data_IF_407227729703
#
_entry.id   IF_407227729703
#
_cell.length_a   1.000
_cell.length_b   1.000
_cell.length_c   1.000
_cell.angle_alpha   90.00
_cell.angle_beta   90.00
_cell.angle_gamma   90.00
#
_symmetry.space_group_name_H-M   'P 1'
#
loop_
_entity.id
_entity.type
_entity.pdbx_description
1 polymer ?
#
# COMPACT_ATOMS: atom_id res chain seq x y z
N UNK A 1 2.91 -8.00 10.69
CA UNK A 1 1.29 -7.63 10.53
C UNK A 1 1.64 -5.84 10.16
N UNK A 2 2.30 -5.24 10.37
CA UNK A 2 2.74 -3.47 10.06
C UNK A 2 2.36 -3.25 8.40
N UNK A 3 2.69 -4.35 7.58
CA UNK A 3 2.75 -4.09 6.22
C UNK A 3 1.12 -3.99 5.69
N UNK A 4 0.34 -4.54 6.73
CA UNK A 4 -0.80 -4.07 6.61
C UNK A 4 -1.95 -2.77 6.70
N UNK A 5 -1.18 -2.33 7.57
CA UNK A 5 -1.32 -1.11 8.18
C UNK A 5 -0.86 0.12 7.71
N UNK A 6 -0.91 1.07 6.41
CA UNK A 6 -0.40 2.04 5.70
C UNK A 6 0.50 3.48 6.57
N UNK A 7 -0.68 3.80 7.70
CA UNK A 7 0.00 4.68 8.91
C UNK A 7 1.10 4.85 8.96
N UNK A 8 1.55 3.46 9.31
CA UNK A 8 2.78 3.08 10.28
C UNK A 8 4.40 3.28 8.70
N UNK A 9 3.94 2.60 7.65
CA UNK A 9 4.68 2.63 6.40
C UNK A 9 4.56 3.83 5.96
N UNK A 10 3.69 5.16 6.41
CA UNK A 10 3.72 6.26 5.65
C UNK A 10 4.56 7.43 6.85
N UNK A 11 4.38 6.73 7.95
CA UNK A 11 5.49 7.40 9.31
C UNK A 11 7.17 7.65 9.19
N UNK A 12 7.14 5.98 8.53
CA UNK A 12 8.65 5.91 8.11
C UNK A 12 8.92 6.53 6.65
N UNK A 13 8.36 6.38 5.93
CA UNK A 13 8.73 7.45 4.22
C UNK A 13 8.30 9.25 4.71
N UNK A 14 8.07 9.53 5.47
CA UNK A 14 7.73 10.97 6.03
C UNK A 14 9.38 11.26 6.65
N UNK A 15 9.76 9.85 7.71
CA UNK A 15 11.28 10.34 8.47
C UNK A 15 12.44 9.81 7.57
N UNK A 16 11.85 10.18 5.94
CA UNK A 16 12.83 9.69 4.84
C UNK A 16 13.34 8.23 4.35
N UNK A 17 12.75 7.13 4.87
CA UNK A 17 12.53 6.04 4.13
C UNK A 17 12.94 6.19 2.77
N UNK A 18 13.80 5.75 2.35
CA UNK A 18 14.07 5.44 0.64
C UNK A 18 13.66 4.03 0.32
N UNK A 19 13.25 3.10 0.52
CA UNK A 19 12.67 1.59 0.42
C UNK A 19 12.54 1.31 1.38
N UNK A 20 11.51 0.37 1.63
CA UNK A 20 10.47 -0.17 3.05
C UNK A 20 10.85 -1.96 2.58
N UNK A 21 11.47 -2.39 4.29
CA UNK A 21 11.72 -4.16 4.47
C UNK A 21 10.43 -4.30 5.01
N UNK A 22 9.66 -5.13 4.81
CA UNK A 22 8.90 -6.37 5.29
C UNK A 22 9.42 -7.63 5.58
N UNK A 23 9.94 -7.68 6.31
CA UNK A 23 10.03 -9.08 7.53
C UNK A 23 8.96 -9.27 7.35
N UNK A 24 8.74 -10.94 7.38
CA UNK A 24 7.82 -11.81 7.67
C UNK A 24 7.94 -13.09 7.67
N UNK A 25 6.60 -13.88 8.85
CA UNK A 25 7.16 -14.98 9.08
C UNK A 25 5.84 -15.75 8.46
N UNK A 26 5.88 -16.88 8.46
CA UNK A 26 4.47 -17.27 7.32
C UNK A 26 3.87 -18.41 8.08
N UNK A 27 5.19 -19.21 9.12
CA UNK A 27 5.29 -20.51 9.92
C UNK A 27 4.21 -20.82 10.57
N UNK A 28 3.23 -20.00 10.95
CA UNK A 28 2.11 -20.17 11.71
C UNK A 28 1.02 -19.83 11.23
N UNK A 29 0.68 -19.79 9.55
CA UNK A 29 -0.43 -20.23 9.05
C UNK A 29 -0.24 -21.13 7.74
N UNK A 30 -0.82 -22.22 8.17
CA UNK A 30 -0.32 -23.20 6.66
C UNK A 30 -1.64 -22.55 5.37
N UNK A 31 -1.78 -21.67 5.13
CA UNK A 31 -2.36 -21.57 4.33
C UNK A 31 -2.05 -20.48 3.49
N UNK A 32 -2.18 -20.84 1.55
CA UNK A 32 -1.21 -19.89 1.00
C UNK A 32 -2.10 -18.46 0.73
N UNK A 33 -3.57 -18.50 1.18
CA UNK A 33 -4.02 -17.14 1.17
C UNK A 33 -3.29 -16.05 2.11
N UNK A 34 -3.08 -16.19 2.93
CA UNK A 34 -2.93 -15.09 3.78
C UNK A 34 -1.03 -14.83 3.23
N UNK A 35 -0.71 -15.63 2.75
CA UNK A 35 1.13 -14.91 2.21
C UNK A 35 0.58 -14.49 0.39
N UNK A 36 -0.17 -15.07 -0.41
CA UNK A 36 -0.76 -14.40 -1.13
C UNK A 36 -1.39 -12.98 -0.55
N UNK A 37 -2.40 -12.75 0.60
CA UNK A 37 -2.33 -10.92 0.69
C UNK A 37 -1.14 -10.39 1.31
N UNK A 38 0.08 -10.97 2.03
CA UNK A 38 0.99 -9.82 2.42
C UNK A 38 1.47 -9.56 1.08
N UNK A 39 1.44 -10.31 0.27
CA UNK A 39 2.09 -9.52 -1.21
C UNK A 39 1.21 -8.56 -2.11
N UNK A 40 0.18 -8.96 -1.70
CA UNK A 40 -0.73 -7.55 -2.30
C UNK A 40 -0.87 -6.79 -1.42
N UNK A 41 -0.52 -6.83 -0.11
CA UNK A 41 -0.35 -5.50 0.47
C UNK A 41 1.04 -4.82 0.53
N UNK A 42 1.96 -5.77 0.00
CA UNK A 42 3.49 -5.02 -0.18
C UNK A 42 3.36 -4.27 -1.44
N UNK A 43 2.27 -5.06 -2.46
CA UNK A 43 1.97 -4.38 -3.95
C UNK A 43 1.65 -2.16 -3.29
N UNK A 44 0.21 -2.51 -2.77
CA UNK A 44 -0.18 -1.37 -1.82
C UNK A 44 0.61 -0.32 -1.47
N UNK A 45 1.57 -0.98 -0.50
CA UNK A 45 2.54 0.13 0.42
C UNK A 45 3.33 0.09 -0.90
N UNK A 46 3.72 -0.14 -1.86
CA UNK A 46 4.57 0.44 -2.54
C UNK A 46 4.11 1.10 -3.67
N UNK A 47 2.91 1.19 -4.07
CA UNK A 47 2.45 2.21 -5.05
C UNK A 47 1.67 3.58 -4.00
N UNK A 48 1.63 3.16 -2.92
CA UNK A 48 0.88 3.85 -2.27
C UNK A 48 2.40 5.27 -1.73
N UNK A 49 3.44 4.42 -1.12
CA UNK A 49 4.78 5.31 -1.01
C UNK A 49 5.65 5.14 -2.03
N UNK A 50 5.13 5.10 -3.24
CA UNK A 50 6.41 5.55 -4.48
C UNK A 50 7.63 4.63 -4.30
N UNK A 51 7.78 3.83 -3.56
CA UNK A 51 9.24 3.30 -2.96
C UNK A 51 9.21 1.43 -3.23
N UNK A 52 10.25 1.19 -3.43
CA UNK A 52 10.21 -0.47 -3.41
C UNK A 52 9.99 -1.09 -1.85
N UNK A 53 9.63 -2.31 -2.28
CA UNK A 53 9.55 -2.72 -0.43
C UNK A 53 10.12 -4.37 -1.01
N UNK A 54 10.97 -4.72 -0.24
CA UNK A 54 11.93 -6.01 -0.03
C UNK A 54 10.94 -6.56 0.68
N UNK A 55 10.16 -7.80 0.48
CA UNK A 55 9.55 -8.49 1.50
C UNK A 55 10.33 -10.07 1.46
N UNK A 56 10.58 -10.21 3.07
CA UNK A 56 11.16 -11.09 3.31
C UNK A 56 11.06 -12.23 4.12
N UNK A 57 10.78 -13.62 3.59
CA UNK A 57 10.24 -14.84 4.60
C UNK A 57 10.69 -15.94 4.71
N UNK A 58 10.83 -16.28 6.22
CA UNK A 58 11.38 -17.69 6.12
C UNK A 58 10.48 -19.05 5.65
N UNK A 59 9.73 -18.60 5.70
CA UNK A 59 8.42 -19.79 5.36
C UNK A 59 7.13 -18.94 4.35
N UNK A 60 7.22 -18.27 3.89
CA UNK A 60 6.67 -17.93 2.79
C UNK A 60 7.11 -16.94 1.40
N UNK A 61 6.06 -16.02 0.84
CA UNK A 61 6.72 -15.60 0.02
C UNK A 61 7.88 -14.64 0.46
N UNK A 62 8.96 -14.29 -0.30
CA UNK A 62 9.83 -13.96 -0.61
C UNK A 62 9.73 -12.70 -1.74
N UNK A 63 9.86 -11.91 -2.05
CA UNK A 63 9.77 -11.09 -3.32
C UNK A 63 10.35 -9.31 -3.01
N UNK A 64 10.84 -9.09 -4.28
CA UNK A 64 10.85 -7.26 -5.11
C UNK A 64 9.67 -6.54 -5.17
N UNK A 65 8.91 -5.99 -4.79
CA UNK A 65 7.77 -5.32 -5.04
C UNK A 65 8.14 -3.83 -5.30
N UNK A 66 8.42 -3.16 -6.84
CA UNK A 66 8.41 -2.00 -7.16
C UNK A 66 7.52 -0.70 -7.15
N UNK A 67 7.87 0.06 -7.43
CA UNK A 67 6.96 1.15 -6.82
C UNK A 67 5.47 1.41 -7.61
N UNK A 68 5.80 0.84 -9.42
CA UNK A 68 4.61 0.63 -9.59
C UNK A 68 3.72 -0.89 -9.42
N UNK A 69 3.70 -1.22 -8.58
CA UNK A 69 3.11 -2.51 -7.74
C UNK A 69 3.53 -3.92 -8.70
N UNK A 70 4.58 -4.03 -9.57
CA UNK A 70 5.15 -5.02 -10.50
C UNK A 70 5.76 -5.99 -9.01
N UNK A 71 5.67 -7.27 -9.57
CA UNK A 71 6.26 -8.28 -8.18
C UNK A 71 7.28 -8.84 -9.06
N UNK A 72 8.50 -8.99 -8.45
CA UNK A 72 10.01 -9.75 -8.95
C UNK A 72 10.68 -10.58 -8.09
N UNK A 73 11.19 -11.71 -8.72
CA UNK A 73 11.92 -12.64 -7.84
C UNK A 73 11.18 -13.23 -6.82
N UNK A 74 9.99 -13.29 -6.59
CA UNK A 74 9.05 -14.36 -6.06
C UNK A 74 9.35 -15.73 -6.04
N UNK A 75 9.94 -16.04 -4.50
CA UNK A 75 10.26 -17.18 -4.40
C UNK A 75 8.85 -17.98 -4.23
N UNK A 76 9.21 -19.36 -3.86
CA UNK A 76 8.09 -20.58 -3.72
C UNK A 76 8.07 -20.31 -1.90
N UNK A 77 7.39 -21.20 -1.33
CA UNK A 77 6.89 -21.19 0.06
C UNK A 77 8.00 -21.73 1.33
N UNK A 78 8.34 -22.43 0.51
CA UNK A 78 9.80 -23.99 0.99
C UNK A 78 10.82 -23.44 0.51
N UNK A 79 11.11 -22.96 -0.63
CA UNK A 79 12.65 -22.91 -1.45
C UNK A 79 13.49 -21.85 -0.30
N UNK A 80 14.91 -22.66 0.31
CA UNK A 80 15.74 -22.06 0.61
C UNK A 80 16.32 -21.55 -0.73
N UNK A 81 16.51 -20.20 -1.20
CA UNK A 81 17.15 -19.35 -2.13
C UNK A 81 17.91 -18.38 -1.46
N UNK A 82 18.68 -17.50 -2.19
CA UNK A 82 19.51 -16.02 -2.46
C UNK A 82 18.68 -15.92 -3.72
N UNK A 83 18.53 -14.78 -3.37
CA UNK A 83 17.58 -13.68 -4.36
C UNK A 83 18.62 -12.57 -4.43
N UNK A 84 18.53 -12.16 -5.21
CA UNK A 84 19.56 -10.75 -5.42
C UNK A 84 18.53 -9.67 -6.86
N UNK A 85 18.25 -8.35 -6.49
CA UNK A 85 17.35 -7.60 -7.23
C UNK A 85 18.02 -6.42 -6.80
N UNK A 86 18.36 -5.24 -8.55
CA UNK A 86 18.86 -4.12 -7.79
C UNK A 86 17.45 -3.13 -7.93
N UNK A 87 17.06 -2.70 -6.44
CA UNK A 87 16.74 -1.14 -6.41
C UNK A 87 17.25 -0.36 -6.30
N UNK A 88 16.50 0.53 -7.32
CA UNK A 88 16.69 2.00 -6.97
C UNK A 88 15.71 2.77 -5.76
N UNK A 89 16.97 3.52 -5.01
CA UNK A 89 16.55 4.39 -3.93
C UNK A 89 15.47 5.59 -4.26
N UNK A 90 14.48 5.81 -3.82
CA UNK A 90 13.64 6.98 -3.71
C UNK A 90 13.55 7.54 -2.84
N UNK A 91 13.03 8.95 -3.09
CA UNK A 91 13.28 10.22 -2.21
C UNK A 91 11.45 10.96 -2.65
N UNK A 92 11.27 11.91 -1.93
CA UNK A 92 9.74 12.33 -1.82
C UNK A 92 9.24 12.03 -1.94
N UNK A 93 7.88 12.92 -1.61
CA UNK A 93 6.51 12.22 -1.04
C UNK A 93 5.09 11.92 -2.26
N UNK A 94 4.35 10.64 -2.63
CA UNK A 94 3.75 10.65 -3.17
C UNK A 94 2.31 11.49 -2.95
N UNK A 95 1.07 11.81 -3.53
CA UNK A 95 -0.05 12.47 -2.84
C UNK A 95 -0.68 11.75 -2.15
N UNK A 96 -0.71 10.35 -1.97
CA UNK A 96 -1.72 9.60 -1.16
C UNK A 96 -0.04 9.55 0.34
N UNK A 97 0.86 9.34 0.07
CA UNK A 97 1.86 9.92 1.28
C UNK A 97 1.99 11.33 2.04
N UNK A 98 1.05 12.36 1.08
CA UNK A 98 0.75 13.79 1.54
C UNK A 98 -0.50 13.96 2.47
N UNK A 99 -1.32 13.10 1.75
CA UNK A 99 -3.06 13.02 2.69
C UNK A 99 -3.63 12.06 3.30
N UNK A 100 -2.45 10.93 3.38
CA UNK A 100 -2.98 10.05 4.20
C UNK A 100 -4.14 9.15 3.77
N UNK A 101 -4.30 8.66 4.91
CA UNK A 101 -6.19 8.04 5.42
C UNK A 101 -6.97 8.86 5.21
N UNK A 102 -7.06 10.05 5.73
CA UNK A 102 -7.23 11.69 5.50
C UNK A 102 -8.11 11.60 3.89
N UNK A 103 -7.51 11.34 2.48
CA UNK A 103 -8.30 11.39 1.41
C UNK A 103 -9.20 11.24 1.29
N UNK A 104 -9.80 9.85 1.65
CA UNK A 104 -10.78 9.03 1.44
C UNK A 104 -11.79 10.24 2.58
N UNK A 105 -11.42 10.79 3.48
CA UNK A 105 -12.50 11.59 4.42
C UNK A 105 -12.77 12.66 3.51
N UNK A 106 -11.81 13.38 3.07
CA UNK A 106 -11.90 14.89 2.12
C UNK A 106 -12.85 14.39 1.02
N UNK A 107 -12.38 13.48 0.25
CA UNK A 107 -13.42 12.59 -0.72
C UNK A 107 -14.97 12.91 -0.71
N UNK A 108 -15.20 12.08 0.81
CA UNK A 108 -16.50 11.87 1.14
C UNK A 108 -17.18 13.12 1.53
N UNK A 109 -16.76 14.01 2.29
CA UNK A 109 -17.03 15.53 2.37
C UNK A 109 -16.89 16.02 1.41
N UNK A 110 -16.46 16.31 0.08
CA UNK A 110 -16.65 16.94 -1.16
C UNK A 110 -17.66 16.12 -1.68
N UNK A 111 -18.15 14.92 -1.92
CA UNK A 111 -18.87 14.32 -2.78
C UNK A 111 -20.54 14.66 -1.59
N UNK A 112 -20.41 14.44 -0.48
CA UNK A 112 -21.82 14.96 0.32
C UNK A 112 -22.14 16.04 -0.12
N UNK A 113 -21.00 17.37 0.24
CA UNK A 113 -21.45 18.74 -0.73
C UNK A 113 -21.62 18.90 -2.04
N UNK A 114 -21.49 18.24 -2.59
CA UNK A 114 -21.97 18.50 -4.36
C UNK A 114 -23.45 17.16 -4.44
N UNK A 115 -24.10 16.31 -3.54
CA UNK A 115 -24.95 15.68 -3.51
C UNK A 115 -25.88 16.73 -2.75
N UNK A 116 -25.58 17.87 -1.59
CA UNK A 116 -26.35 18.75 -1.22
C UNK A 116 -26.71 19.76 -2.34
N UNK A 117 -25.68 20.42 -2.93
CA UNK A 117 -26.21 21.05 -3.40
C UNK A 117 -26.99 21.13 -4.55
N UNK A 118 -26.51 19.66 -4.95
CA UNK A 118 -27.88 19.46 -5.94
C UNK A 118 -29.16 19.57 -5.64
N UNK A 119 -29.42 18.90 -4.88
CA UNK A 119 -30.45 18.85 -3.94
C UNK A 119 -31.16 20.07 -3.40
N UNK A 120 -30.15 20.99 -2.90
CA UNK A 120 -30.99 22.33 -3.41
C UNK A 120 -31.37 23.26 -4.27
N UNK A 121 -30.83 22.92 -5.80
CA UNK A 121 -30.97 23.04 -6.50
C UNK A 121 -32.26 22.68 -7.21
N UNK A 122 -32.31 21.59 -6.93
CA UNK A 122 -33.39 21.15 -7.53
C UNK A 122 -34.91 21.29 -6.72
N UNK A 123 -34.77 21.45 -5.76
CA UNK A 123 -36.14 21.96 -4.58
C UNK A 123 -36.37 23.42 -5.11
N UNK A 124 -35.34 24.15 -5.30
CA UNK A 124 -35.75 25.49 -6.09
C UNK A 124 -35.93 25.82 -7.28
N UNK A 125 -35.92 24.34 -8.01
CA UNK A 125 -36.23 24.82 -9.45
C UNK A 125 -37.77 24.48 -9.50
N UNK A 126 -38.23 23.39 -8.55
CA UNK A 126 -39.31 22.70 -8.12
C UNK A 126 -40.64 23.97 -7.54
N UNK A 127 -40.11 24.75 -7.43
CA UNK A 127 -40.22 25.89 -6.10
C UNK A 127 -40.96 27.10 -7.14
N UNK A 128 -40.30 27.23 -8.69
CA UNK A 128 -40.67 28.13 -9.49
C UNK A 128 -41.39 27.86 -10.29
#
# INVERSE_FOLDING_TARGET
>A
WEIFFGGRVNEGVVDGATFIINPTNGSSYTWTILQTQQIASSRLRALEQGRWVVQVSPTGFSAFVGPDGAVYDRTGITNRTISEHQISLRTGRTPYSRLGNNAYFWALLVGLAIVIRQRSRAFQRAAS
#
